data_IF_533988159855
#
_entry.id   IF_533988159855
#
_cell.length_a   1.000
_cell.length_b   1.000
_cell.length_c   1.000
_cell.angle_alpha   90.00
_cell.angle_beta   90.00
_cell.angle_gamma   90.00
#
_symmetry.space_group_name_H-M   'P 1'
#
loop_
_entity.id
_entity.type
_entity.pdbx_description
1 polymer ?
#
# COMPACT_ATOMS: atom_id res chain seq x y z
N UNK A 1 42.19 -10.38 -14.53
CA UNK A 1 41.19 -10.84 -14.20
C UNK A 1 40.58 -10.04 -12.98
N UNK A 2 39.88 -9.42 -13.33
CA UNK A 2 38.62 -8.45 -12.22
C UNK A 2 37.49 -9.30 -11.49
N UNK A 3 36.87 -10.07 -10.48
CA UNK A 3 35.84 -11.16 -10.93
C UNK A 3 35.28 -9.42 -9.99
N UNK A 4 33.74 -9.68 -10.50
CA UNK A 4 32.94 -8.41 -10.49
C UNK A 4 32.38 -8.87 -8.45
N UNK A 5 32.53 -7.87 -7.92
CA UNK A 5 31.64 -8.43 -6.55
C UNK A 5 30.31 -7.79 -6.47
N UNK A 6 29.25 -8.85 -6.99
CA UNK A 6 28.06 -8.58 -6.96
C UNK A 6 27.77 -8.04 -5.28
N UNK A 7 27.63 -6.46 -5.65
CA UNK A 7 26.65 -5.88 -4.51
C UNK A 7 25.69 -6.31 -4.19
N UNK A 8 24.92 -7.63 -3.39
CA UNK A 8 23.92 -7.92 -3.03
C UNK A 8 23.13 -6.84 -2.33
N UNK A 9 21.58 -6.59 -3.04
CA UNK A 9 20.83 -5.75 -3.18
C UNK A 9 20.16 -5.98 -2.17
N UNK A 10 20.47 -5.84 -0.63
CA UNK A 10 20.15 -5.96 0.65
C UNK A 10 18.59 -4.77 0.90
N UNK A 11 18.70 -3.83 0.23
CA UNK A 11 17.86 -2.71 0.51
C UNK A 11 16.61 -2.57 -0.02
N UNK A 12 16.34 -3.78 -1.29
CA UNK A 12 14.83 -3.55 -1.79
C UNK A 12 13.57 -4.78 -0.52
N UNK A 13 14.66 -5.51 -0.60
CA UNK A 13 13.78 -6.54 0.17
C UNK A 13 13.41 -5.93 1.94
N UNK A 14 14.25 -5.76 2.28
CA UNK A 14 13.11 -4.80 4.02
C UNK A 14 12.47 -4.04 3.83
N UNK A 15 12.32 -3.52 2.79
CA UNK A 15 11.49 -2.16 2.40
C UNK A 15 9.58 -2.84 2.07
N UNK A 16 9.29 -4.09 1.87
CA UNK A 16 8.19 -4.90 1.52
C UNK A 16 7.64 -5.10 2.67
N UNK A 17 8.95 -5.52 3.30
CA UNK A 17 8.26 -6.43 4.75
C UNK A 17 7.70 -5.12 6.14
N UNK A 18 8.52 -3.88 5.91
CA UNK A 18 7.95 -2.89 6.95
C UNK A 18 7.05 -2.29 6.46
N UNK A 19 6.25 -1.90 4.92
CA UNK A 19 5.75 -1.24 4.46
C UNK A 19 4.43 -2.64 4.64
N UNK A 20 4.51 -3.79 4.79
CA UNK A 20 3.39 -4.48 5.08
C UNK A 20 3.17 -4.54 6.06
N UNK A 21 3.69 -4.78 7.18
CA UNK A 21 3.35 -4.79 8.68
C UNK A 21 2.92 -3.18 8.81
N UNK A 22 3.22 -2.25 8.46
CA UNK A 22 2.60 -0.91 8.58
C UNK A 22 1.36 -0.87 7.81
N UNK A 23 0.36 -1.65 6.78
CA UNK A 23 -0.34 -1.53 5.77
C UNK A 23 -1.51 -2.46 6.50
N UNK A 24 -0.75 -3.54 7.27
CA UNK A 24 -1.48 -4.68 7.81
C UNK A 24 -2.07 -3.44 9.19
N UNK A 25 -1.38 -3.21 10.14
CA UNK A 25 -1.30 -2.43 10.89
C UNK A 25 -2.41 -1.24 10.73
N UNK A 26 -2.46 -0.76 9.57
CA UNK A 26 -3.14 0.36 9.62
C UNK A 26 -4.60 0.09 9.25
N UNK A 27 -4.54 -1.55 8.37
CA UNK A 27 -6.14 -2.11 8.35
C UNK A 27 -7.00 -2.63 9.46
N UNK A 28 -6.34 -2.73 10.23
CA UNK A 28 -6.81 -3.67 11.55
C UNK A 28 -7.51 -2.64 12.49
N UNK A 29 -6.37 -1.42 12.64
CA UNK A 29 -6.64 -0.04 13.41
C UNK A 29 -8.02 0.52 12.73
N UNK A 30 -8.20 0.89 11.46
CA UNK A 30 -9.43 1.18 10.57
C UNK A 30 -11.00 0.30 10.83
N UNK A 31 -10.12 -0.94 11.22
CA UNK A 31 -11.26 -2.07 11.37
C UNK A 31 -12.22 -1.96 12.71
N UNK A 32 -10.68 -1.91 13.48
CA UNK A 32 -10.89 -1.70 15.02
C UNK A 32 -12.13 0.01 15.15
N UNK A 33 -12.00 1.10 14.68
CA UNK A 33 -12.81 2.27 14.73
C UNK A 33 -14.00 1.90 13.99
N UNK A 34 -13.86 1.82 12.54
CA UNK A 34 -15.67 1.11 11.91
C UNK A 34 -16.37 0.22 13.43
N UNK A 35 -15.44 -0.73 13.30
CA UNK A 35 -16.85 -1.44 14.26
C UNK A 35 -17.00 -1.17 15.97
N UNK A 36 -16.18 0.32 16.29
CA UNK A 36 -16.92 1.09 17.19
C UNK A 36 -17.86 2.27 17.05
N UNK A 37 -17.72 3.00 15.65
CA UNK A 37 -18.41 3.97 15.17
C UNK A 37 -19.01 3.55 13.73
N UNK A 38 -19.88 2.64 13.80
CA UNK A 38 -20.62 2.37 12.52
C UNK A 38 -21.59 3.13 11.50
N UNK A 39 -21.65 4.16 12.43
CA UNK A 39 -22.09 5.47 11.37
C UNK A 39 -21.05 6.45 10.35
N UNK A 40 -19.45 5.72 10.56
CA UNK A 40 -18.63 6.19 9.27
C UNK A 40 -18.75 5.27 8.40
N UNK A 41 -19.62 4.53 8.08
CA UNK A 41 -19.55 3.94 6.95
C UNK A 41 -20.65 4.51 5.60
N UNK A 42 -21.05 5.81 6.46
CA UNK A 42 -21.22 6.84 5.17
C UNK A 42 -20.63 7.36 4.31
N UNK A 43 -18.85 7.58 5.49
CA UNK A 43 -18.16 8.56 4.61
C UNK A 43 -17.06 7.84 3.95
N UNK A 44 -17.38 6.28 3.57
CA UNK A 44 -16.35 5.24 2.69
C UNK A 44 -15.91 5.76 1.63
N UNK A 45 -16.87 6.39 0.70
CA UNK A 45 -16.59 6.64 -0.77
C UNK A 45 -15.64 7.99 -0.63
N UNK A 46 -15.51 8.99 0.30
CA UNK A 46 -14.93 10.31 0.70
C UNK A 46 -13.95 9.52 0.98
N UNK A 47 -13.44 8.75 2.09
CA UNK A 47 -12.20 8.78 2.60
C UNK A 47 -11.41 7.77 1.78
N UNK A 48 -11.52 6.99 0.42
CA UNK A 48 -11.38 6.09 0.54
C UNK A 48 -10.42 6.95 -1.06
N UNK A 49 -11.31 8.37 -1.65
CA UNK A 49 -10.97 9.61 -2.38
C UNK A 49 -10.36 10.00 -1.70
N UNK A 50 -10.30 10.47 -0.61
CA UNK A 50 -8.88 11.10 -0.50
C UNK A 50 -7.69 10.80 0.26
N UNK A 51 -8.21 9.22 0.30
CA UNK A 51 -6.88 8.66 0.43
C UNK A 51 -6.48 8.41 -0.55
N UNK A 52 -6.65 8.08 -1.93
CA UNK A 52 -6.43 7.76 -2.86
C UNK A 52 -5.59 9.07 -3.83
N UNK A 53 -6.36 9.95 -3.64
CA UNK A 53 -5.30 11.48 -3.93
C UNK A 53 -4.46 11.63 -3.17
N UNK A 54 -4.08 11.63 -1.73
CA UNK A 54 -3.33 11.85 -0.87
C UNK A 54 -1.97 10.78 -1.34
N UNK A 55 -2.35 9.22 -1.73
CA UNK A 55 -1.08 8.70 -2.34
C UNK A 55 -1.26 8.68 -3.36
N UNK A 56 -1.35 9.11 -4.58
CA UNK A 56 -0.83 10.20 -5.76
C UNK A 56 0.43 11.63 -5.41
N UNK A 57 -0.17 12.32 -4.67
CA UNK A 57 0.34 13.26 -4.13
C UNK A 57 1.72 12.62 -3.59
N UNK A 58 1.79 11.96 -2.53
CA UNK A 58 3.29 11.26 -2.04
C UNK A 58 3.96 10.59 -2.93
N UNK A 59 3.21 10.00 -3.84
CA UNK A 59 4.20 9.38 -5.19
C UNK A 59 4.49 10.01 -6.03
N UNK A 60 3.96 11.35 -6.24
CA UNK A 60 4.48 12.54 -6.85
C UNK A 60 5.76 13.01 -6.86
N UNK A 61 5.51 13.70 -5.35
CA UNK A 61 6.73 14.02 -4.72
C UNK A 61 8.04 13.30 -4.55
N UNK A 62 7.75 11.85 -4.31
CA UNK A 62 8.92 10.91 -4.19
C UNK A 62 9.27 10.33 -6.03
N UNK A 63 8.38 10.24 -7.00
CA UNK A 63 8.77 9.83 -7.96
C UNK A 63 9.03 10.90 -9.43
N UNK A 64 9.41 10.44 -10.44
CA UNK A 64 9.31 11.19 -11.40
C UNK A 64 8.19 11.09 -12.21
N UNK A 65 7.56 10.33 -11.70
CA UNK A 65 5.61 10.20 -13.13
C UNK A 65 5.27 11.07 -12.85
N UNK A 66 4.60 10.91 -14.16
CA UNK A 66 3.59 11.86 -14.40
C UNK A 66 2.18 11.79 -13.51
N UNK A 67 1.55 13.04 -13.26
CA UNK A 67 0.16 12.86 -13.10
C UNK A 67 -0.83 11.99 -14.03
N UNK A 68 -0.37 12.23 -15.48
CA UNK A 68 -1.30 11.67 -16.42
C UNK A 68 -1.27 9.98 -15.96
N UNK A 69 -0.77 9.35 -15.75
CA UNK A 69 -0.30 8.05 -15.29
C UNK A 69 -0.83 7.37 -14.33
N UNK A 70 -1.69 8.41 -13.45
CA UNK A 70 -2.66 7.60 -12.54
C UNK A 70 -4.05 7.98 -13.04
N UNK A 71 -4.87 6.75 -12.89
CA UNK A 71 -6.44 7.05 -12.85
C UNK A 71 -7.06 8.09 -12.01
N UNK A 72 -7.96 8.84 -13.07
CA UNK A 72 -8.25 10.13 -12.13
C UNK A 72 -9.44 9.69 -11.21
N UNK A 73 -9.94 8.25 -10.52
CA UNK A 73 -10.55 7.63 -9.64
C UNK A 73 -9.82 6.68 -9.05
N UNK A 74 -10.48 6.89 -7.90
CA UNK A 74 -9.68 5.22 -7.63
C UNK A 74 -10.39 3.54 -7.90
N UNK A 75 -9.24 2.84 -8.51
CA UNK A 75 -9.72 1.58 -8.95
C UNK A 75 -10.16 0.97 -7.89
N UNK A 76 -9.98 0.68 -7.01
CA UNK A 76 -10.10 0.13 -5.35
C UNK A 76 -11.54 0.08 -5.14
N UNK A 77 -12.30 -0.78 -4.30
CA UNK A 77 -12.93 -0.77 -3.32
C UNK A 77 -12.70 -0.59 -1.93
N UNK A 78 -13.63 -0.10 -0.81
CA UNK A 78 -13.06 0.22 0.23
C UNK A 78 -12.64 -1.40 0.71
N UNK A 79 -13.68 -2.25 0.82
CA UNK A 79 -13.76 -3.58 0.90
C UNK A 79 -12.23 -4.17 0.50
N UNK A 80 -11.97 -4.35 -1.16
CA UNK A 80 -10.47 -4.67 -1.41
C UNK A 80 -9.13 -3.81 -0.62
N UNK A 81 -9.44 -2.35 -0.31
CA UNK A 81 -8.66 -1.90 0.45
C UNK A 81 -7.93 -2.29 2.01
N UNK A 82 -8.97 -2.78 2.45
CA UNK A 82 -9.62 -3.18 3.85
C UNK A 82 -9.04 -4.75 3.73
N UNK A 83 -9.23 -5.31 2.31
CA UNK A 83 -8.70 -7.04 2.47
C UNK A 83 -7.24 -7.21 2.88
N UNK A 84 -6.89 -8.20 3.76
CA UNK A 84 -5.80 -8.40 4.75
C UNK A 84 -4.91 -9.05 3.55
N UNK A 85 -5.21 -9.78 1.78
CA UNK A 85 -4.44 -10.17 1.34
C UNK A 85 -4.82 -9.25 -0.29
N UNK A 86 -4.77 -8.08 0.13
CA UNK A 86 -5.45 -7.29 -1.55
C UNK A 86 -3.95 -6.73 -1.32
N UNK A 87 -3.62 -6.78 -1.81
CA UNK A 87 -1.92 -6.49 -3.19
C UNK A 87 -0.66 -7.03 -1.94
N UNK A 88 -0.57 -7.60 -1.16
CA UNK A 88 0.94 -8.59 -0.70
C UNK A 88 -0.37 -9.67 0.21
N UNK A 89 0.30 -10.85 -0.70
CA UNK A 89 0.19 -12.27 0.17
C UNK A 89 1.04 -12.27 0.83
N UNK A 90 0.85 -12.19 2.49
CA UNK A 90 1.74 -12.78 3.05
C UNK A 90 1.86 -14.74 3.45
N UNK A 91 1.13 -15.15 3.25
CA UNK A 91 1.31 -16.54 2.95
C UNK A 91 2.04 -17.25 1.88
N UNK A 92 1.94 -16.58 0.12
CA UNK A 92 2.69 -17.27 -0.75
C UNK A 92 4.37 -16.75 -0.60
N UNK A 93 4.86 -15.39 -0.14
CA UNK A 93 6.15 -15.20 -1.03
C UNK A 93 7.07 -14.21 -0.24
N UNK A 94 7.41 -15.00 0.72
CA UNK A 94 8.64 -14.52 1.69
C UNK A 94 10.00 -14.93 1.14
N UNK A 95 10.08 -16.24 0.20
CA UNK A 95 10.80 -16.45 -0.30
C UNK A 95 11.74 -15.31 -1.61
N UNK A 96 11.23 -13.72 -1.66
CA UNK A 96 11.89 -13.16 -2.41
C UNK A 96 11.65 -12.21 -3.40
N UNK A 97 10.24 -12.65 -4.05
CA UNK A 97 9.33 -11.80 -5.48
C UNK A 97 8.75 -10.15 -5.08
N UNK A 98 9.37 -10.35 -3.88
CA UNK A 98 9.55 -8.51 -3.84
C UNK A 98 10.73 -7.72 -3.42
#
# INVERSE_FOLDING_TARGET
MVKPTKRTGVFAKARCRSWFLTIREQRLAIQRHLRRHPSLHTLWAEALMDGFEGGIEVTLRETLLSLRVFPKTCPYTFEQVLAPTFLCDPTGDWDGTC
#
